data_IF_762692286378
#
_entry.id   IF_762692286378
#
_cell.length_a   1.000
_cell.length_b   1.000
_cell.length_c   1.000
_cell.angle_alpha   90.00
_cell.angle_beta   90.00
_cell.angle_gamma   90.00
#
_symmetry.space_group_name_H-M   'P 1'
#
loop_
_entity.id
_entity.type
_entity.pdbx_description
1 polymer ?
#
# COMPACT_ATOMS: atom_id res chain seq x y z
N UNK A 1 2.01 10.88 -7.36
CA UNK A 1 0.69 11.62 -7.77
C UNK A 1 0.75 12.29 -8.96
N UNK A 2 -0.10 11.64 -9.62
CA UNK A 2 -0.59 12.59 -11.13
C UNK A 2 -1.88 13.88 -11.01
N UNK A 3 -1.51 14.52 -12.54
CA UNK A 3 -2.30 15.98 -12.81
C UNK A 3 -3.71 15.52 -12.16
N UNK A 4 -4.20 14.51 -12.55
CA UNK A 4 -5.88 14.71 -12.35
C UNK A 4 -6.13 14.12 -10.78
N UNK A 5 -5.25 13.65 -10.25
CA UNK A 5 -5.02 13.26 -8.71
C UNK A 5 -4.58 14.61 -7.86
N UNK A 6 -4.24 15.41 -8.10
CA UNK A 6 -3.76 16.66 -7.85
C UNK A 6 -5.18 17.83 -7.92
N UNK A 7 -5.74 17.62 -9.42
CA UNK A 7 -7.21 18.26 -9.29
C UNK A 7 -8.36 17.84 -8.28
N UNK A 8 -8.44 16.14 -8.31
CA UNK A 8 -9.69 15.91 -7.12
C UNK A 8 -9.25 16.20 -5.97
N UNK A 9 -7.85 16.22 -5.65
CA UNK A 9 -7.24 16.63 -4.06
C UNK A 9 -7.63 18.47 -3.58
N UNK A 10 -7.53 19.45 -4.86
CA UNK A 10 -8.04 20.46 -4.57
C UNK A 10 -9.48 20.69 -4.37
N UNK A 11 -10.54 20.13 -5.16
CA UNK A 11 -11.74 20.01 -5.43
C UNK A 11 -12.29 19.61 -4.51
N UNK A 12 -12.26 18.45 -3.57
CA UNK A 12 -12.06 18.57 -2.16
C UNK A 12 -11.74 18.96 -1.11
N UNK A 13 -10.57 19.55 -1.42
CA UNK A 13 -10.05 21.05 -0.35
C UNK A 13 -10.81 22.20 0.15
N UNK A 14 -11.07 22.56 -1.53
CA UNK A 14 -12.11 23.47 -1.62
C UNK A 14 -13.55 23.43 -1.20
N UNK A 15 -13.81 22.13 -0.95
CA UNK A 15 -15.26 21.53 -0.42
C UNK A 15 -15.55 22.12 0.95
N UNK A 16 -14.43 21.80 1.62
CA UNK A 16 -14.04 21.97 3.16
C UNK A 16 -13.76 23.05 3.28
N UNK A 17 -12.80 23.25 2.64
CA UNK A 17 -12.61 25.35 3.12
C UNK A 17 -13.12 26.56 1.98
N UNK A 18 -14.46 25.96 2.01
CA UNK A 18 -15.23 27.17 1.56
C UNK A 18 -15.48 28.34 1.71
N UNK A 19 -14.74 28.80 2.81
CA UNK A 19 -14.14 30.82 3.20
C UNK A 19 -12.74 30.71 2.56
N UNK A 20 -12.39 30.25 2.02
CA UNK A 20 -10.88 30.24 1.61
C UNK A 20 -9.65 30.24 2.27
N UNK A 21 -9.67 29.83 3.39
CA UNK A 21 -8.81 30.25 4.14
C UNK A 21 -7.15 29.89 4.52
N UNK A 22 -7.22 28.41 3.30
CA UNK A 22 -6.00 28.28 2.76
C UNK A 22 -5.88 27.01 3.76
N UNK A 23 -6.55 26.64 4.78
CA UNK A 23 -6.41 25.73 5.86
C UNK A 23 -7.89 24.75 5.84
N UNK A 24 -7.78 23.53 7.04
CA UNK A 24 -8.51 22.50 7.16
C UNK A 24 -8.24 22.27 8.41
N UNK A 25 -9.55 21.88 9.24
CA UNK A 25 -9.13 21.43 10.74
C UNK A 25 -8.29 19.42 10.52
N UNK A 26 -7.76 19.72 10.84
CA UNK A 26 -6.72 18.20 11.13
C UNK A 26 -7.87 16.90 11.03
N UNK A 27 -9.00 17.04 12.05
CA UNK A 27 -10.02 16.28 11.93
C UNK A 27 -10.99 16.07 10.39
N UNK A 28 -10.58 16.75 9.62
CA UNK A 28 -11.42 16.81 8.61
C UNK A 28 -10.30 15.74 7.52
N UNK A 29 -9.24 15.34 7.29
CA UNK A 29 -8.57 14.82 7.12
C UNK A 29 -9.05 13.55 6.71
N UNK A 30 -9.45 12.70 7.26
CA UNK A 30 -10.00 11.39 7.01
C UNK A 30 -10.78 11.51 6.15
N UNK A 31 -11.90 12.67 6.33
CA UNK A 31 -13.02 12.98 5.56
C UNK A 31 -12.34 12.97 3.84
N UNK A 32 -11.39 13.74 3.50
CA UNK A 32 -10.39 13.78 2.36
C UNK A 32 -10.43 12.45 1.96
N UNK A 33 -9.49 11.87 2.59
CA UNK A 33 -8.90 10.67 2.37
C UNK A 33 -9.98 9.89 1.66
N UNK A 34 -11.32 9.73 2.37
CA UNK A 34 -11.98 8.83 2.47
C UNK A 34 -12.98 9.45 0.43
N UNK A 35 -13.02 10.73 0.42
CA UNK A 35 -13.19 11.38 -0.36
C UNK A 35 -12.76 11.00 -1.77
N UNK A 36 -11.19 11.02 -1.82
CA UNK A 36 -10.10 10.63 -2.74
C UNK A 36 -10.16 8.80 -3.07
N UNK A 37 -10.69 7.89 -2.33
CA UNK A 37 -10.79 6.90 -2.25
C UNK A 37 -9.78 6.04 -1.59
N UNK A 38 -8.60 6.92 -0.78
CA UNK A 38 -7.37 6.56 -0.25
C UNK A 38 -7.77 5.74 1.31
N UNK A 39 -7.00 5.04 1.52
CA UNK A 39 -6.87 4.29 2.97
C UNK A 39 -6.20 5.14 3.64
N UNK A 40 -7.36 5.21 4.78
CA UNK A 40 -6.69 6.09 6.14
C UNK A 40 -5.70 5.39 7.26
N UNK A 41 -4.47 5.87 7.20
CA UNK A 41 -3.11 5.39 7.91
C UNK A 41 -3.80 4.71 9.14
N UNK A 42 -3.07 4.07 9.84
CA UNK A 42 -2.73 3.17 11.53
C UNK A 42 -3.04 4.40 12.68
N UNK A 43 -3.66 4.18 13.40
CA UNK A 43 -4.24 4.86 14.19
C UNK A 43 -2.46 5.47 15.26
N UNK A 44 -1.12 4.98 14.71
CA UNK A 44 0.13 4.56 15.47
C UNK A 44 0.72 6.34 14.56
N UNK A 45 0.43 5.45 12.87
CA UNK A 45 1.11 6.66 11.80
C UNK A 45 0.27 7.68 12.01
N UNK A 46 -1.08 7.88 11.86
CA UNK A 46 -1.45 9.09 12.13
C UNK A 46 -1.07 9.99 13.26
N UNK A 47 -1.15 9.68 14.85
CA UNK A 47 -0.49 9.94 15.85
C UNK A 47 0.76 10.99 15.05
N UNK A 48 1.78 9.95 14.73
CA UNK A 48 3.13 10.06 14.15
C UNK A 48 3.10 11.61 13.21
N UNK A 49 2.25 11.19 12.50
CA UNK A 49 2.23 12.49 11.41
C UNK A 49 1.32 13.78 12.18
N UNK A 50 0.48 13.85 12.69
CA UNK A 50 -0.29 14.82 13.80
C UNK A 50 0.77 15.62 14.05
N UNK A 51 1.53 14.46 15.14
CA UNK A 51 2.77 15.20 16.23
C UNK A 51 4.05 16.07 15.08
N UNK A 52 3.76 15.71 13.83
CA UNK A 52 4.72 16.55 12.77
C UNK A 52 4.56 17.04 12.16
N UNK A 53 3.32 17.32 12.04
CA UNK A 53 2.72 18.22 10.86
C UNK A 53 1.64 19.13 12.05
N UNK A 54 1.81 19.42 12.93
CA UNK A 54 0.73 20.50 13.73
C UNK A 54 1.63 20.23 15.12
N UNK A 55 2.97 21.11 14.92
CA UNK A 55 3.81 20.73 16.12
C UNK A 55 3.62 22.04 17.37
N UNK A 56 2.46 23.09 17.04
CA UNK A 56 2.26 24.17 17.61
C UNK A 56 1.02 24.09 18.12
N UNK A 57 0.03 23.07 17.82
CA UNK A 57 -1.06 22.42 18.39
C UNK A 57 -2.41 23.70 17.69
N UNK A 58 -2.10 23.83 16.50
CA UNK A 58 -3.10 24.95 16.26
C UNK A 58 -4.43 24.19 15.91
N UNK A 59 -4.00 22.50 15.40
CA UNK A 59 -5.74 21.95 14.75
C UNK A 59 -5.82 22.10 13.36
N UNK A 60 -5.04 22.48 13.02
CA UNK A 60 -5.15 23.55 11.07
C UNK A 60 -3.81 22.68 10.39
N UNK A 61 -4.07 22.25 8.95
CA UNK A 61 -3.03 21.68 8.13
C UNK A 61 -3.44 22.89 7.21
N UNK A 62 -2.20 23.24 6.28
CA UNK A 62 -2.59 23.91 4.91
C UNK A 62 -2.68 23.11 4.24
N UNK A 63 -2.49 23.37 3.02
CA UNK A 63 -3.29 22.30 1.54
C UNK A 63 -1.58 22.16 1.22
N UNK A 64 -0.78 22.65 1.46
CA UNK A 64 0.67 21.88 1.04
C UNK A 64 0.67 20.22 1.68
N UNK A 65 0.58 21.20 3.38
CA UNK A 65 0.64 19.61 3.93
C UNK A 65 -0.41 18.61 3.87
N UNK A 66 -0.99 19.05 3.42
CA UNK A 66 -2.46 18.05 3.13
C UNK A 66 -2.07 17.42 1.62
N UNK A 67 -1.58 17.85 0.55
CA UNK A 67 -0.68 17.64 -0.64
C UNK A 67 0.18 16.62 -0.62
N UNK A 68 1.27 17.04 0.44
CA UNK A 68 2.45 16.39 0.26
C UNK A 68 2.25 14.54 0.86
N UNK A 69 1.07 14.78 2.02
CA UNK A 69 0.31 13.60 2.75
C UNK A 69 -0.64 12.66 1.46
N UNK A 70 -1.11 13.11 0.94
CA UNK A 70 -2.11 12.79 0.05
C UNK A 70 -1.06 12.51 -1.30
N UNK A 71 0.36 12.61 -1.67
CA UNK A 71 0.92 12.06 -1.98
C UNK A 71 1.63 10.85 -2.13
N UNK A 72 1.80 11.35 -0.72
CA UNK A 72 2.63 9.55 0.07
C UNK A 72 1.37 8.28 0.14
N UNK A 73 0.11 9.14 0.15
CA UNK A 73 -1.06 7.45 -0.01
C UNK A 73 -0.77 7.30 -0.86
N UNK A 74 -1.24 8.11 -2.61
CA UNK A 74 -1.36 7.89 -3.61
C UNK A 74 -0.19 6.79 -4.12
N UNK A 75 1.10 7.25 -3.41
CA UNK A 75 2.54 6.01 -3.78
C UNK A 75 2.29 4.97 -2.96
N UNK A 76 1.79 5.03 -1.66
CA UNK A 76 1.45 3.70 -0.78
C UNK A 76 0.52 2.69 -1.80
N UNK A 77 -0.54 3.30 -2.43
CA UNK A 77 -1.71 3.02 -3.29
C UNK A 77 -1.09 1.80 -4.65
N UNK A 78 -0.54 2.44 -5.00
CA UNK A 78 0.12 2.72 -6.30
C UNK A 78 1.44 0.95 -6.27
N UNK A 79 2.49 1.07 -5.00
CA UNK A 79 2.73 0.36 -4.93
C UNK A 79 2.01 -1.19 -4.47
N UNK A 80 1.20 -1.09 -3.67
CA UNK A 80 0.52 -1.90 -3.01
C UNK A 80 -0.21 -2.91 -4.02
N UNK A 81 -0.79 -1.74 -5.30
CA UNK A 81 -1.55 -2.65 -6.16
C UNK A 81 -0.30 -3.06 -7.15
N UNK A 82 0.89 -2.74 -7.33
CA UNK A 82 1.59 -3.14 -8.29
C UNK A 82 1.88 -4.66 -7.60
N UNK A 83 2.07 -4.93 -6.42
CA UNK A 83 2.35 -5.97 -5.23
C UNK A 83 1.17 -7.06 -5.28
N UNK A 84 0.33 -6.29 -5.28
CA UNK A 84 -1.09 -7.29 -6.02
C UNK A 84 -1.07 -8.06 -6.91
N UNK A 85 -0.46 -7.32 -7.80
CA UNK A 85 -0.46 -7.60 -9.66
C UNK A 85 0.72 -8.64 -9.31
N UNK A 86 1.71 -8.68 -8.88
CA UNK A 86 2.72 -9.27 -8.94
C UNK A 86 2.74 -10.49 -8.71
N UNK A 87 1.57 -10.80 -7.05
CA UNK A 87 1.45 -11.44 -6.23
C UNK A 87 0.68 -12.84 -7.24
N UNK A 88 -0.82 -11.80 -7.67
CA UNK A 88 -1.91 -12.45 -8.56
C UNK A 88 -0.56 -13.35 -10.01
N UNK A 89 0.43 -12.89 -10.06
CA UNK A 89 0.98 -13.89 -10.96
C UNK A 89 1.28 -15.01 -10.93
N UNK A 90 2.08 -15.30 -9.44
CA UNK A 90 1.92 -16.20 -8.70
C UNK A 90 0.95 -17.14 -8.44
N UNK A 91 0.28 -16.43 -7.57
CA UNK A 91 -1.60 -17.19 -7.92
C UNK A 91 -2.75 -16.63 -8.60
N UNK A 92 -3.07 -16.50 -9.68
CA UNK A 92 -4.39 -15.92 -10.47
C UNK A 92 -5.25 -17.08 -10.04
N UNK A 93 -6.62 -16.06 -10.29
CA UNK A 93 -7.73 -16.73 -9.84
C UNK A 93 -8.28 -16.30 -8.32
N UNK A 94 -7.72 -15.90 -7.38
CA UNK A 94 -7.89 -15.58 -6.21
C UNK A 94 -8.41 -13.98 -6.18
N UNK A 95 -9.50 -14.23 -5.24
CA UNK A 95 -10.18 -13.12 -5.08
C UNK A 95 -10.07 -12.43 -4.07
N UNK A 96 -9.90 -12.88 -2.85
CA UNK A 96 -9.06 -13.08 -1.41
C UNK A 96 -7.54 -12.52 -1.27
N UNK A 97 -6.70 -11.78 -1.60
CA UNK A 97 -4.99 -11.65 -1.65
C UNK A 97 -4.92 -11.90 -0.42
N UNK A 98 -5.63 -11.25 0.64
CA UNK A 98 -5.03 -11.05 2.15
C UNK A 98 -5.27 -12.49 2.54
N UNK A 99 -5.74 -13.50 2.27
CA UNK A 99 -6.16 -14.86 2.39
C UNK A 99 -5.45 -15.89 2.15
N UNK A 100 -4.72 -15.25 0.56
CA UNK A 100 -4.39 -16.75 -0.13
C UNK A 100 -2.83 -16.51 -0.40
N UNK A 101 -2.10 -17.87 -0.39
CA UNK A 101 -1.11 -17.87 -0.22
C UNK A 101 -0.11 -18.65 -1.32
N UNK A 102 0.71 -18.54 -1.67
CA UNK A 102 1.49 -19.01 -2.66
C UNK A 102 2.05 -20.41 -2.06
N UNK A 103 1.67 -20.92 -3.01
CA UNK A 103 2.16 -22.78 -2.67
C UNK A 103 3.21 -23.22 -3.76
N UNK A 104 3.54 -24.45 -3.25
CA UNK A 104 4.61 -25.57 -3.65
C UNK A 104 4.32 -25.36 -5.67
N UNK A 105 3.07 -25.22 -5.75
CA UNK A 105 2.25 -26.29 -6.55
C UNK A 105 2.33 -24.59 -7.53
N UNK A 106 2.53 -23.25 -7.08
CA UNK A 106 2.11 -22.27 -7.87
C UNK A 106 3.65 -21.53 -8.32
N UNK A 107 4.78 -21.92 -7.51
CA UNK A 107 5.94 -21.64 -8.13
C UNK A 107 6.15 -22.66 -8.97
N UNK A 108 5.67 -24.24 -8.81
CA UNK A 108 6.19 -25.00 -9.97
C UNK A 108 5.86 -24.77 -11.46
N UNK A 109 4.43 -24.40 -11.25
CA UNK A 109 3.75 -24.14 -12.13
C UNK A 109 4.76 -22.60 -13.04
N UNK A 110 5.11 -22.08 -12.54
CA UNK A 110 5.92 -20.09 -12.98
C UNK A 110 6.93 -21.01 -13.56
N UNK A 111 7.81 -21.83 -12.79
CA UNK A 111 9.37 -21.91 -13.19
C UNK A 111 9.24 -23.17 -14.41
N UNK A 112 8.02 -23.95 -15.00
CA UNK A 112 7.68 -24.86 -16.07
C UNK A 112 7.45 -23.68 -16.92
N UNK A 113 6.52 -22.27 -16.72
CA UNK A 113 6.19 -21.30 -17.77
C UNK A 113 7.50 -20.42 -17.86
N UNK A 114 8.82 -20.30 -17.53
CA UNK A 114 9.73 -19.39 -17.62
C UNK A 114 11.01 -20.57 -18.38
N UNK A 115 10.37 -21.93 -18.26
CA UNK A 115 11.46 -23.00 -18.84
C UNK A 115 12.49 -23.17 -18.01
N UNK A 116 12.59 -22.57 -16.73
CA UNK A 116 13.48 -23.27 -15.85
C UNK A 116 13.23 -24.72 -15.02
N UNK A 117 14.05 -25.41 -15.07
CA UNK A 117 13.96 -26.66 -14.34
C UNK A 117 14.64 -26.54 -13.24
N UNK A 118 13.77 -25.86 -11.95
CA UNK A 118 13.66 -26.16 -10.88
C UNK A 118 13.21 -27.22 -9.29
N UNK A 119 14.52 -28.08 -9.59
CA UNK A 119 13.91 -29.58 -8.54
C UNK A 119 12.87 -28.98 -7.48
N UNK A 120 11.60 -30.02 -7.07
CA UNK A 120 10.77 -29.89 -5.98
C UNK A 120 11.79 -29.33 -4.57
N UNK A 121 13.27 -29.82 -4.26
CA UNK A 121 13.61 -29.66 -2.92
C UNK A 121 14.28 -28.30 -2.91
N UNK A 122 14.48 -27.55 -3.90
CA UNK A 122 14.63 -25.81 -4.51
C UNK A 122 13.41 -25.42 -3.97
N UNK A 123 11.77 -25.67 -4.86
CA UNK A 123 10.69 -25.12 -4.67
C UNK A 123 10.43 -25.07 -3.08
N UNK A 124 10.77 -26.64 -2.61
CA UNK A 124 10.33 -26.42 -1.02
C UNK A 124 10.86 -25.63 -0.26
N UNK A 125 12.66 -25.28 -0.70
CA UNK A 125 13.32 -24.71 0.10
C UNK A 125 12.94 -23.01 0.21
N UNK A 126 12.54 -22.79 -1.14
CA UNK A 126 11.99 -21.35 -1.87
C UNK A 126 10.70 -20.81 -0.77
N UNK A 127 9.74 -21.39 -0.36
CA UNK A 127 8.33 -21.74 0.48
C UNK A 127 9.24 -21.49 1.86
N UNK A 128 10.02 -22.14 2.08
CA UNK A 128 9.90 -22.45 3.76
C UNK A 128 11.19 -21.19 3.92
N UNK A 129 12.09 -20.56 3.37
CA UNK A 129 12.55 -19.50 3.27
C UNK A 129 11.72 -18.27 3.36
N UNK A 130 10.85 -17.79 2.33
CA UNK A 130 9.98 -17.16 2.37
C UNK A 130 8.60 -16.88 3.56
N UNK A 131 8.36 -17.85 4.20
CA UNK A 131 7.31 -18.37 4.87
C UNK A 131 7.75 -17.82 6.27
N UNK A 132 7.71 -16.70 6.32
CA UNK A 132 8.56 -16.34 8.08
C UNK A 132 7.12 -16.09 9.21
N UNK A 133 5.62 -16.14 8.67
CA UNK A 133 4.39 -16.46 9.56
C UNK A 133 4.29 -17.81 9.79
N UNK A 134 4.86 -18.91 9.06
CA UNK A 134 4.76 -19.91 9.66
C UNK A 134 3.29 -20.72 9.31
N UNK A 135 2.52 -19.88 7.79
CA UNK A 135 1.42 -20.27 7.27
C UNK A 135 1.47 -21.78 6.44
N UNK A 136 2.20 -22.09 6.37
CA UNK A 136 2.79 -23.17 5.45
C UNK A 136 2.29 -23.04 3.99
N UNK A 137 2.60 -21.91 4.23
CA UNK A 137 3.05 -21.01 2.19
C UNK A 137 3.08 -19.51 2.45
N UNK A 138 3.64 -18.65 1.12
CA UNK A 138 3.87 -17.62 1.38
C UNK A 138 2.73 -16.64 1.01
N UNK A 139 2.26 -16.16 2.49
CA UNK A 139 0.80 -15.21 2.46
C UNK A 139 1.61 -13.90 1.73
N UNK A 140 0.51 -12.81 1.37
CA UNK A 140 1.03 -11.44 1.09
C UNK A 140 1.77 -10.50 1.76
N UNK A 141 1.83 -10.74 2.88
CA UNK A 141 2.49 -10.26 4.15
C UNK A 141 4.01 -10.96 3.93
N UNK A 142 4.18 -12.13 3.67
CA UNK A 142 5.52 -12.85 3.45
C UNK A 142 6.06 -12.38 2.32
N UNK A 143 4.93 -12.39 1.16
CA UNK A 143 5.19 -11.37 0.12
C UNK A 143 6.16 -10.26 -0.09
N UNK A 144 5.52 -9.46 0.05
CA UNK A 144 5.27 -7.52 0.78
C UNK A 144 6.68 -7.75 1.46
N UNK A 145 7.76 -8.61 2.60
CA UNK A 145 8.54 -8.48 3.31
C UNK A 145 9.88 -8.72 2.56
N UNK A 146 9.48 -9.99 1.55
CA UNK A 146 10.59 -10.16 0.71
C UNK A 146 10.97 -9.01 -0.58
N UNK A 147 10.00 -8.98 -1.20
CA UNK A 147 9.60 -8.11 -2.32
C UNK A 147 10.35 -6.55 -1.58
N UNK A 148 10.41 -6.17 -0.26
CA UNK A 148 11.16 -5.10 -0.09
C UNK A 148 12.58 -5.28 0.38
N UNK A 149 12.19 -6.24 1.00
CA UNK A 149 13.85 -7.01 1.27
C UNK A 149 14.58 -6.83 -0.04
N UNK A 150 13.94 -7.54 -1.04
CA UNK A 150 15.44 -7.95 -2.09
C UNK A 150 15.51 -6.83 -2.75
N UNK A 151 15.06 -5.52 -2.43
CA UNK A 151 14.85 -4.01 -3.77
C UNK A 151 14.17 -4.16 -5.01
N UNK A 152 13.37 -5.04 -5.08
CA UNK A 152 12.66 -5.04 -6.34
C UNK A 152 11.69 -3.90 -6.59
N UNK A 153 10.80 -3.41 -5.02
CA UNK A 153 10.52 -2.01 -4.98
C UNK A 153 10.93 -1.40 -3.71
#
# INVERSE_FOLDING_TARGET
MTFEQREELHEVFDTIDQAGRGYIPISRVSDVLQALGLVSPSAKDWEQWCARVDFDKTGRIGYETLEEFVSLRYDEMDQRTEMVAAFMLFKPGVTDVEKAKITIDDLRRIAAHTGEHIPDEELEEMVRIADIDGTEGVSFDDFMRIMRKTGLF
#
